data_IF_064108044052
#
_entry.id   IF_064108044052
#
_cell.length_a   1.000
_cell.length_b   1.000
_cell.length_c   1.000
_cell.angle_alpha   90.00
_cell.angle_beta   90.00
_cell.angle_gamma   90.00
#
_symmetry.space_group_name_H-M   'P 1'
#
loop_
_entity.id
_entity.type
_entity.pdbx_description
1 polymer ?
#
# COMPACT_ATOMS: atom_id res chain seq x y z
N UNK A 1 -9.50 -2.39 8.57
CA UNK A 1 -10.35 -2.21 7.31
C UNK A 1 -9.51 -1.88 6.15
N UNK A 2 -8.17 -0.40 6.12
CA UNK A 2 -7.64 -0.37 5.10
C UNK A 2 -6.80 -1.83 4.57
N UNK A 3 -6.60 -2.92 5.29
CA UNK A 3 -5.95 -4.30 4.96
C UNK A 3 -7.26 -4.77 4.17
N UNK A 4 -8.63 -4.64 4.07
CA UNK A 4 -9.41 -5.08 2.93
C UNK A 4 -9.53 -4.05 1.95
N UNK A 5 -9.26 -3.45 1.56
CA UNK A 5 -9.01 -2.23 0.62
C UNK A 5 -8.09 -2.98 -0.24
N UNK A 6 -6.79 -3.09 0.56
CA UNK A 6 -6.05 -3.26 0.09
C UNK A 6 -5.51 -4.57 -0.73
N UNK A 7 -5.84 -5.97 0.20
CA UNK A 7 -6.57 -7.22 -0.31
C UNK A 7 -7.70 -7.03 -1.35
N UNK A 8 -8.14 -6.03 -1.87
CA UNK A 8 -9.37 -5.71 -3.07
C UNK A 8 -8.42 -5.71 -3.87
N UNK A 9 -7.72 -4.74 -3.63
CA UNK A 9 -6.83 -4.40 -4.76
C UNK A 9 -5.59 -4.85 -5.13
N UNK A 10 -5.16 -6.28 -4.16
CA UNK A 10 -4.43 -7.07 -4.61
C UNK A 10 -2.91 -6.21 -4.26
N UNK A 11 -3.22 -5.37 -3.48
CA UNK A 11 -1.74 -4.82 -3.21
C UNK A 11 -1.37 -3.39 -3.88
N UNK A 12 -2.42 -2.67 -4.62
CA UNK A 12 -2.34 -1.75 -5.19
C UNK A 12 -2.08 -1.71 -6.99
N UNK A 13 -2.25 -3.14 -7.18
CA UNK A 13 -2.26 -3.64 -8.66
C UNK A 13 -3.78 -2.93 -9.34
N UNK A 14 -4.72 -2.63 -9.15
CA UNK A 14 -5.66 -2.43 -9.57
C UNK A 14 -6.76 -1.08 -8.79
N UNK A 15 -7.82 -0.85 -9.47
CA UNK A 15 -8.83 -0.40 -8.23
C UNK A 15 -9.57 -0.87 -8.41
N UNK A 16 -10.32 0.11 -6.93
CA UNK A 16 -11.27 -1.00 -6.01
C UNK A 16 -12.60 -0.24 -5.95
N UNK A 17 -13.70 -0.73 -5.83
CA UNK A 17 -15.41 -0.39 -5.66
C UNK A 17 -15.64 0.34 -4.55
N UNK A 18 -15.80 1.86 -4.39
CA UNK A 18 -16.31 2.14 -3.45
C UNK A 18 -17.36 1.68 -2.91
N UNK A 19 -18.49 1.40 -4.13
CA UNK A 19 -19.73 0.50 -3.94
C UNK A 19 -19.87 -0.68 -3.11
N UNK A 20 -18.45 -1.22 -3.39
CA UNK A 20 -18.45 -2.73 -2.70
C UNK A 20 -17.99 -2.45 -1.58
N UNK A 21 -17.57 -1.86 -0.74
CA UNK A 21 -17.16 -1.35 0.62
C UNK A 21 -17.39 0.03 1.04
N UNK A 22 -18.48 0.41 0.77
CA UNK A 22 -19.28 1.72 1.40
C UNK A 22 -19.35 2.08 2.59
N UNK A 23 -19.58 0.95 3.46
CA UNK A 23 -19.56 1.01 5.29
C UNK A 23 -17.93 1.47 5.66
N UNK A 24 -17.08 1.09 4.81
CA UNK A 24 -15.41 1.30 4.90
C UNK A 24 -15.52 2.86 4.86
N UNK A 25 -15.93 3.27 3.70
CA UNK A 25 -15.50 4.56 2.91
C UNK A 25 -16.44 5.58 4.19
N UNK A 26 -17.73 5.08 4.68
CA UNK A 26 -18.74 6.17 5.49
C UNK A 26 -17.67 6.17 6.83
N UNK A 27 -17.32 5.32 7.10
CA UNK A 27 -16.69 4.69 8.63
C UNK A 27 -15.29 5.29 8.55
N UNK A 28 -14.87 5.87 7.32
CA UNK A 28 -13.38 6.51 7.66
C UNK A 28 -14.40 7.56 7.44
N UNK A 29 -15.29 8.27 6.45
CA UNK A 29 -15.56 9.84 6.67
C UNK A 29 -16.09 10.44 7.78
N UNK A 30 -16.99 9.60 8.65
CA UNK A 30 -17.63 9.70 9.82
C UNK A 30 -16.23 10.07 11.18
N UNK A 31 -15.33 9.36 11.28
CA UNK A 31 -14.52 9.26 11.65
C UNK A 31 -13.23 9.73 11.71
N UNK A 32 -12.56 10.60 10.42
CA UNK A 32 -11.19 10.88 10.32
C UNK A 32 -11.11 11.89 11.38
N UNK A 33 -11.59 12.68 11.88
CA UNK A 33 -10.78 13.65 12.70
C UNK A 33 -10.08 12.79 14.01
N UNK A 34 -10.92 11.76 14.44
CA UNK A 34 -10.63 11.07 14.97
C UNK A 34 -9.37 9.74 14.63
N UNK A 35 -9.71 9.73 13.85
CA UNK A 35 -8.70 8.54 13.08
C UNK A 35 -7.24 9.22 13.27
N UNK A 36 -7.37 10.93 12.69
CA UNK A 36 -5.82 11.75 12.55
C UNK A 36 -5.36 11.76 14.21
N UNK A 37 -6.29 12.38 15.15
CA UNK A 37 -5.94 12.21 16.68
C UNK A 37 -5.32 11.00 17.27
N UNK A 38 -5.64 9.59 16.43
CA UNK A 38 -5.15 8.62 17.60
C UNK A 38 -4.34 7.26 17.01
N UNK A 39 -4.49 7.90 15.43
CA UNK A 39 -3.54 6.49 14.72
C UNK A 39 -2.00 6.78 14.37
N UNK A 40 -1.34 6.01 14.11
CA UNK A 40 0.06 6.24 13.58
C UNK A 40 0.02 7.04 11.98
N UNK A 41 1.26 7.53 11.87
CA UNK A 41 1.06 8.38 10.65
C UNK A 41 1.23 7.17 9.13
N UNK A 42 1.50 5.54 9.61
CA UNK A 42 1.42 5.10 7.93
C UNK A 42 -0.01 4.48 8.00
N UNK A 43 -0.83 4.24 9.61
CA UNK A 43 -1.84 4.17 9.23
C UNK A 43 -2.91 5.27 8.88
N UNK A 44 -2.90 6.87 9.17
CA UNK A 44 -3.05 7.57 8.32
C UNK A 44 -2.72 7.47 6.62
N UNK A 45 -1.56 7.35 6.06
CA UNK A 45 -1.41 7.07 5.07
C UNK A 45 -2.62 6.20 4.30
N UNK A 46 -2.39 5.23 5.19
CA UNK A 46 -3.55 4.01 4.62
C UNK A 46 -4.96 4.52 4.45
N UNK A 47 -5.58 4.86 4.94
CA UNK A 47 -6.95 5.71 5.08
C UNK A 47 -6.71 6.33 3.65
N UNK A 48 -5.93 7.42 3.64
CA UNK A 48 -6.03 8.35 2.71
C UNK A 48 -5.86 7.10 1.01
N UNK A 49 -4.74 6.34 1.30
CA UNK A 49 -4.44 5.51 -0.40
C UNK A 49 -5.58 4.92 -0.38
N UNK A 50 -6.70 3.99 0.61
CA UNK A 50 -7.76 3.21 0.66
C UNK A 50 -8.85 4.20 0.00
N UNK A 51 -9.15 5.62 -0.50
CA UNK A 51 -9.60 5.94 -1.25
C UNK A 51 -9.23 7.06 -2.34
N UNK A 52 -7.89 7.16 -3.11
CA UNK A 52 -7.34 6.83 -4.05
C UNK A 52 -7.10 5.28 -5.03
N UNK A 53 -7.36 4.78 -4.31
CA UNK A 53 -7.57 3.03 -4.46
C UNK A 53 -8.94 3.02 -5.39
N UNK A 54 -9.85 3.80 -4.84
CA UNK A 54 -11.61 4.01 -5.30
C UNK A 54 -11.56 5.26 -6.29
N UNK A 55 -10.68 6.27 -6.69
CA UNK A 55 -10.94 7.05 -7.38
C UNK A 55 -11.39 8.06 -6.91
N UNK A 56 -11.38 8.58 -5.68
CA UNK A 56 -11.86 9.33 -4.48
C UNK A 56 -10.98 10.31 -4.14
N UNK A 57 -10.69 11.03 -5.46
CA UNK A 57 -9.21 11.33 -5.17
C UNK A 57 -9.38 13.52 -4.19
N UNK A 58 -10.71 13.73 -4.73
CA UNK A 58 -11.33 15.23 -4.41
C UNK A 58 -12.57 15.03 -3.19
N UNK A 59 -12.19 13.65 -2.20
CA UNK A 59 -12.98 13.53 -1.46
C UNK A 59 -12.14 13.85 -0.18
N UNK A 60 -12.71 14.70 0.93
CA UNK A 60 -12.17 15.84 2.04
C UNK A 60 -11.37 14.81 2.46
N UNK A 61 -10.92 13.29 3.10
CA UNK A 61 -10.60 12.23 3.39
C UNK A 61 -9.11 12.61 2.68
N UNK A 62 -9.05 12.61 2.20
CA UNK A 62 -7.44 12.81 0.93
C UNK A 62 -7.04 13.84 1.33
N UNK A 63 -7.36 14.89 1.29
CA UNK A 63 -7.05 16.42 1.49
C UNK A 63 -6.18 16.38 3.29
N UNK A 64 -7.58 16.18 3.76
CA UNK A 64 -7.03 15.71 5.63
C UNK A 64 -6.07 14.68 5.82
N UNK A 65 -5.76 13.85 5.06
CA UNK A 65 -4.83 12.57 5.12
C UNK A 65 -3.32 13.27 4.73
N UNK A 66 -3.40 14.07 3.63
CA UNK A 66 -2.18 14.39 2.93
C UNK A 66 -1.52 15.66 4.20
N UNK A 67 -2.11 16.68 4.54
CA UNK A 67 -1.98 17.86 5.25
C UNK A 67 -1.37 16.92 6.67
N UNK A 68 -2.09 16.09 6.92
CA UNK A 68 -1.59 15.25 8.19
C UNK A 68 0.08 14.90 7.59
N UNK A 69 -0.09 14.16 6.68
CA UNK A 69 1.24 13.21 6.39
C UNK A 69 2.32 14.86 6.17
N UNK A 70 1.60 15.66 5.28
CA UNK A 70 2.80 16.95 5.07
C UNK A 70 3.30 17.41 6.68
N UNK A 71 2.45 17.58 7.41
CA UNK A 71 2.67 17.96 8.54
C UNK A 71 3.91 17.51 9.67
N UNK A 72 3.65 15.76 9.51
CA UNK A 72 4.51 14.89 9.99
C UNK A 72 6.09 14.47 9.41
N UNK A 73 6.13 15.18 8.16
CA UNK A 73 7.46 14.91 7.63
C UNK A 73 8.36 16.11 8.48
N UNK A 74 9.82 15.00 8.82
CA UNK A 74 10.91 16.10 9.27
C UNK A 74 11.27 16.94 7.72
N UNK A 75 11.43 18.29 7.77
CA UNK A 75 12.56 18.78 6.71
C UNK A 75 13.76 18.36 6.00
N UNK A 76 14.48 18.33 7.73
CA UNK A 76 15.69 18.07 7.33
C UNK A 76 16.23 16.59 7.19
N UNK A 77 15.49 15.73 7.69
CA UNK A 77 16.08 14.46 6.84
C UNK A 77 15.01 14.13 6.00
N UNK A 78 13.96 14.71 5.53
CA UNK A 78 12.81 14.61 4.53
C UNK A 78 12.40 13.00 4.58
N UNK A 79 11.60 12.94 5.98
CA UNK A 79 10.77 11.71 5.98
C UNK A 79 10.62 11.67 7.56
N UNK A 80 9.35 10.62 7.56
CA UNK A 80 8.85 10.63 9.39
C UNK A 80 9.59 9.64 10.02
N UNK A 81 10.40 10.76 11.32
CA UNK A 81 10.60 10.04 12.16
C UNK A 81 9.71 8.82 12.62
N UNK A 82 10.15 7.65 13.75
CA UNK A 82 9.71 6.67 14.49
C UNK A 82 9.03 7.26 15.30
N UNK A 83 7.85 6.41 16.25
CA UNK A 83 7.42 7.20 17.34
C UNK A 83 8.49 7.10 18.45
N UNK A 84 9.25 6.89 18.38
CA UNK A 84 10.68 7.66 19.91
C UNK A 84 11.31 8.36 19.16
N UNK A 85 11.70 8.86 17.65
CA UNK A 85 12.18 10.48 17.06
C UNK A 85 13.24 9.41 16.52
N UNK A 86 13.32 8.04 16.30
CA UNK A 86 14.00 7.81 15.30
C UNK A 86 14.42 8.27 13.94
N UNK A 87 15.50 7.84 12.78
CA UNK A 87 15.26 8.06 11.63
C UNK A 87 16.07 6.80 10.67
N UNK A 88 16.03 5.72 11.38
CA UNK A 88 16.47 4.70 11.19
C UNK A 88 15.56 4.10 9.76
N UNK A 89 16.31 4.08 8.60
CA UNK A 89 15.59 4.12 7.20
C UNK A 89 14.88 2.93 6.96
N UNK A 90 15.22 1.67 7.45
CA UNK A 90 15.11 0.25 7.45
C UNK A 90 13.86 -0.09 8.32
N UNK A 91 13.70 0.61 9.67
CA UNK A 91 12.53 0.59 10.44
C UNK A 91 11.22 1.31 9.81
N UNK A 92 11.72 2.52 9.35
CA UNK A 92 10.74 3.57 8.60
C UNK A 92 10.41 3.06 7.27
N UNK A 93 11.04 1.82 7.01
CA UNK A 93 10.57 1.86 5.10
C UNK A 93 9.11 2.48 4.83
N UNK A 94 7.85 0.87 5.40
CA UNK A 94 6.49 1.06 5.21
C UNK A 94 5.88 2.13 5.45
N UNK A 95 6.12 3.33 6.53
CA UNK A 95 6.16 4.49 6.92
C UNK A 95 6.15 5.55 5.90
N UNK A 96 7.35 5.68 5.13
CA UNK A 96 7.58 6.62 4.56
C UNK A 96 7.39 6.05 3.23
N UNK A 97 7.17 4.99 2.52
CA UNK A 97 6.77 4.67 1.09
C UNK A 97 5.20 4.79 1.59
N UNK A 98 4.70 4.78 2.29
CA UNK A 98 2.94 5.10 2.16
C UNK A 98 2.71 6.70 2.28
N UNK A 99 3.93 7.01 2.89
CA UNK A 99 3.58 8.56 2.56
C UNK A 99 3.84 9.57 1.21
N UNK A 100 5.14 8.89 0.63
CA UNK A 100 5.02 8.98 -0.64
C UNK A 100 4.63 8.67 -1.56
N UNK A 101 3.71 7.53 -1.32
CA UNK A 101 2.72 7.23 -2.20
C UNK A 101 0.91 7.82 -2.10
N UNK A 102 1.05 8.22 -0.84
CA UNK A 102 -0.35 9.47 -1.02
C UNK A 102 -0.10 10.61 -1.22
N UNK A 103 0.94 11.41 -1.16
CA UNK A 103 1.78 12.49 -1.08
C UNK A 103 1.56 12.83 -2.91
N UNK A 104 2.73 11.64 -3.46
CA UNK A 104 2.80 11.44 -5.05
C UNK A 104 1.83 10.38 -5.51
N UNK A 105 0.75 10.51 -5.24
CA UNK A 105 -0.09 9.04 -6.27
C UNK A 105 -0.63 9.61 -7.28
N UNK A 106 -0.19 8.31 -8.19
CA UNK A 106 -0.51 8.56 -9.57
C UNK A 106 -1.52 7.49 -10.34
N UNK A 107 -1.17 6.41 -9.81
CA UNK A 107 -2.31 5.28 -10.59
C UNK A 107 -1.75 3.88 -9.74
N UNK A 108 -2.85 2.88 -10.25
CA UNK A 108 -2.12 1.80 -9.61
C UNK A 108 -1.05 1.11 -10.57
N UNK A 109 -0.64 0.60 -10.02
CA UNK A 109 0.47 -0.67 -11.03
C UNK A 109 0.59 -2.12 -11.19
N UNK A 110 0.12 -2.80 -12.20
CA UNK A 110 0.20 -4.65 -12.20
C UNK A 110 1.60 -4.96 -11.75
N UNK A 111 1.43 -6.11 -10.71
CA UNK A 111 2.68 -6.40 -10.38
C UNK A 111 3.52 -6.84 -11.43
N UNK A 112 5.18 -7.39 -11.18
CA UNK A 112 6.24 -7.78 -12.69
C UNK A 112 5.63 -9.36 -12.18
N UNK A 113 5.06 -9.54 -13.61
CA UNK A 113 5.50 -10.99 -13.89
C UNK A 113 6.66 -11.36 -14.50
N UNK A 114 6.96 -13.16 -14.06
CA UNK A 114 8.26 -13.47 -14.48
C UNK A 114 8.32 -13.29 -16.04
N UNK A 115 7.04 -13.70 -16.97
CA UNK A 115 7.31 -14.22 -18.35
C UNK A 115 7.04 -12.52 -19.04
N UNK A 116 7.41 -11.44 -18.24
CA UNK A 116 7.19 -10.29 -18.88
C UNK A 116 8.35 -9.05 -18.16
N UNK A 117 8.55 -9.09 -17.32
CA UNK A 117 9.43 -8.62 -16.85
C UNK A 117 10.72 -9.51 -15.86
N UNK A 118 11.43 -10.18 -17.01
CA UNK A 118 12.50 -11.14 -16.99
C UNK A 118 13.81 -9.70 -16.32
N UNK A 119 14.06 -8.92 -16.50
CA UNK A 119 14.65 -7.94 -15.95
C UNK A 119 14.81 -7.60 -14.32
N UNK A 120 13.34 -8.02 -14.16
CA UNK A 120 13.25 -7.78 -12.51
C UNK A 120 13.70 -9.36 -11.90
N UNK A 121 13.41 -10.11 -12.14
CA UNK A 121 13.72 -12.42 -12.03
C UNK A 121 15.10 -12.45 -12.17
N UNK A 122 16.16 -12.28 -11.13
CA UNK A 122 17.17 -12.42 -11.45
C UNK A 122 17.40 -14.09 -11.65
N UNK A 123 16.59 -15.04 -10.65
CA UNK A 123 15.84 -16.17 -10.99
C UNK A 123 14.35 -16.44 -10.77
N UNK A 124 14.28 -17.06 -11.32
CA UNK A 124 12.55 -17.75 -11.05
C UNK A 124 12.24 -18.24 -9.79
N UNK A 125 11.04 -17.26 -8.84
CA UNK A 125 10.69 -17.35 -7.72
C UNK A 125 10.65 -19.23 -7.53
N UNK A 126 10.74 -19.96 -6.02
CA UNK A 126 10.33 -21.19 -5.79
C UNK A 126 8.99 -21.27 -6.17
N UNK A 127 8.69 -22.33 -6.70
CA UNK A 127 7.54 -22.84 -7.05
C UNK A 127 7.11 -22.69 -8.78
N UNK A 128 7.57 -21.62 -9.22
CA UNK A 128 7.71 -21.60 -10.44
C UNK A 128 8.45 -22.32 -11.36
N UNK A 129 9.78 -23.06 -11.19
CA UNK A 129 10.52 -23.89 -11.69
C UNK A 129 9.69 -25.08 -11.76
N UNK A 130 9.26 -25.92 -13.40
CA UNK A 130 8.41 -27.04 -13.65
C UNK A 130 8.99 -27.96 -13.19
N UNK A 131 8.57 -28.81 -12.36
CA UNK A 131 8.78 -30.13 -11.46
C UNK A 131 9.29 -31.21 -12.97
N UNK A 132 10.55 -31.75 -12.85
CA UNK A 132 11.26 -32.40 -13.92
C UNK A 132 9.61 -33.84 -13.67
N UNK A 133 9.33 -34.15 -15.26
CA UNK A 133 8.43 -35.31 -14.91
C UNK A 133 8.98 -36.44 -14.40
N UNK A 134 9.03 -36.94 -13.18
CA UNK A 134 8.97 -38.26 -12.44
C UNK A 134 9.15 -39.21 -13.57
N UNK A 135 10.57 -40.00 -13.87
CA UNK A 135 10.95 -41.06 -14.93
C UNK A 135 9.40 -42.06 -14.00
N UNK A 136 8.92 -42.73 -14.99
CA UNK A 136 8.24 -43.58 -14.62
C UNK A 136 8.98 -44.99 -14.39
N UNK A 137 9.02 -45.29 -13.30
CA UNK A 137 9.42 -46.61 -12.95
C UNK A 137 8.85 -47.60 -14.11
N UNK A 138 9.42 -48.21 -14.70
CA UNK A 138 8.84 -49.15 -15.40
C UNK A 138 9.09 -50.45 -14.97
N UNK A 139 7.74 -50.46 -14.84
CA UNK A 139 6.90 -52.54 -14.28
C UNK A 139 8.20 -53.21 -15.50
N UNK A 140 8.56 -54.27 -14.55
CA UNK A 140 9.31 -55.00 -15.44
C UNK A 140 9.33 -56.31 -14.55
#
# INVERSE_FOLDING_TARGET
MTHIIFADSEYYQHPVSQQQHQWIYDYFRANIDTILLRAKPDIVAEVGIAFLLAGLEDDPVVLKTRQFIQAAVDKEQGMIPSTSGDFNLSLGEHRNVLAIMLLDWRSVNPAPLAGKHSKVFADLPYGLIKKAPNPLKGQG
#
